data_IF_711428346242
#
_entry.id   IF_711428346242
#
_cell.length_a   1.000
_cell.length_b   1.000
_cell.length_c   1.000
_cell.angle_alpha   90.00
_cell.angle_beta   90.00
_cell.angle_gamma   90.00
#
_symmetry.space_group_name_H-M   'P 1'
#
loop_
_entity.id
_entity.type
_entity.pdbx_description
1 polymer ?
#
# COMPACT_ATOMS: atom_id res chain seq x y z
N UNK A 1 -4.22 -1.65 1.44
CA UNK A 1 -5.35 -0.70 1.57
C UNK A 1 -4.93 0.44 0.39
N UNK A 2 -6.37 0.67 -0.49
CA UNK A 2 -6.15 1.53 -1.46
C UNK A 2 -5.72 3.23 -0.71
N UNK A 3 -4.89 3.76 -1.96
CA UNK A 3 -4.41 4.69 -1.89
C UNK A 3 -5.10 5.67 -3.00
N UNK A 4 -4.57 7.32 -2.63
CA UNK A 4 -4.64 8.14 -3.82
C UNK A 4 -3.41 7.68 -4.86
N UNK A 5 -3.95 7.66 -6.21
CA UNK A 5 -3.15 6.53 -7.30
C UNK A 5 -1.51 8.20 -7.35
N UNK A 6 -0.83 7.48 -7.03
CA UNK A 6 0.54 8.30 -6.97
C UNK A 6 1.62 7.80 -8.17
N UNK A 7 1.64 8.71 -8.94
CA UNK A 7 2.53 8.51 -10.12
C UNK A 7 4.01 8.31 -9.78
N UNK A 8 4.72 7.15 -10.14
CA UNK A 8 6.10 6.94 -10.14
C UNK A 8 6.47 6.48 -11.86
N UNK A 9 8.01 7.33 -11.74
CA UNK A 9 8.58 7.13 -12.91
C UNK A 9 9.62 5.58 -11.92
N UNK A 10 9.86 4.40 -13.35
CA UNK A 10 10.44 3.63 -13.13
C UNK A 10 10.81 3.21 -12.08
N UNK A 11 9.87 1.74 -11.40
CA UNK A 11 10.28 1.00 -9.78
C UNK A 11 11.66 0.70 -9.60
N UNK A 12 12.40 1.90 -8.62
CA UNK A 12 13.62 1.18 -8.03
C UNK A 12 13.80 -0.05 -7.68
N UNK A 13 15.41 -0.51 -8.01
CA UNK A 13 15.79 -1.99 -7.56
C UNK A 13 15.79 -2.17 -6.34
N UNK A 14 15.09 -1.83 -5.29
CA UNK A 14 14.79 -2.11 -4.10
C UNK A 14 12.81 -3.12 -3.85
N UNK A 15 12.65 -3.12 -4.88
CA UNK A 15 11.42 -4.20 -4.95
C UNK A 15 11.25 -5.20 -5.62
N UNK A 16 10.85 -6.44 -5.15
CA UNK A 16 10.73 -7.85 -5.77
C UNK A 16 9.23 -8.36 -6.34
N UNK A 17 9.04 -8.39 -7.45
CA UNK A 17 7.61 -8.55 -7.94
C UNK A 17 7.21 -9.81 -7.24
N UNK A 18 5.98 -9.96 -6.12
CA UNK A 18 5.70 -11.39 -5.83
C UNK A 18 4.67 -11.96 -6.51
N UNK A 19 3.41 -11.32 -7.47
CA UNK A 19 2.38 -10.88 -8.43
C UNK A 19 2.35 -10.55 -9.59
N UNK A 20 2.03 -11.14 -10.71
CA UNK A 20 2.00 -10.00 -11.74
C UNK A 20 0.87 -10.09 -12.95
N UNK A 21 0.38 -9.27 -13.31
CA UNK A 21 -0.35 -9.22 -14.08
C UNK A 21 -0.58 -8.32 -15.80
N UNK A 22 -1.26 -8.03 -16.74
CA UNK A 22 -1.16 -7.38 -18.02
C UNK A 22 -0.71 -5.87 -17.33
N UNK A 23 -1.13 -5.62 -16.45
CA UNK A 23 -1.66 -4.02 -15.85
C UNK A 23 -1.51 -4.05 -14.33
N UNK A 24 -1.37 -4.79 -13.64
CA UNK A 24 -1.13 -5.00 -12.54
C UNK A 24 0.84 -5.72 -12.07
N UNK A 25 1.17 -5.37 -10.54
CA UNK A 25 2.16 -5.75 -10.27
C UNK A 25 1.99 -5.94 -8.88
N UNK A 26 1.92 -6.53 -8.09
CA UNK A 26 2.32 -6.71 -6.66
C UNK A 26 3.86 -7.12 -5.94
N UNK A 27 4.42 -5.81 -5.50
CA UNK A 27 5.37 -5.69 -5.37
C UNK A 27 5.84 -6.06 -3.37
N UNK A 28 6.77 -6.55 -2.99
CA UNK A 28 7.82 -6.54 -1.95
C UNK A 28 8.75 -5.71 -1.34
N UNK A 29 9.08 -5.41 -0.71
CA UNK A 29 10.32 -4.28 -0.52
C UNK A 29 11.87 -5.14 -0.32
N UNK A 30 12.53 -5.43 -0.59
CA UNK A 30 13.88 -6.37 -0.68
C UNK A 30 14.20 -5.50 1.43
N UNK A 31 14.74 -7.01 1.40
CA UNK A 31 14.81 -7.18 3.01
C UNK A 31 13.62 -6.66 4.58
N UNK A 32 12.78 -6.85 3.52
CA UNK A 32 11.24 -6.99 4.87
C UNK A 32 10.95 -8.28 5.36
N UNK A 33 11.16 -9.15 6.08
CA UNK A 33 10.94 -10.39 6.72
C UNK A 33 11.99 -11.43 6.25
N UNK A 34 13.24 -10.91 5.68
CA UNK A 34 14.03 -11.84 5.51
C UNK A 34 15.34 -11.77 6.35
N UNK A 35 14.77 -12.24 7.68
CA UNK A 35 16.20 -12.95 8.40
C UNK A 35 15.68 -12.52 9.63
N UNK A 36 14.94 -14.27 9.85
CA UNK A 36 15.22 -14.62 11.83
C UNK A 36 16.78 -14.91 12.22
N UNK A 37 17.51 -14.00 12.14
CA UNK A 37 18.84 -13.80 12.73
C UNK A 37 18.40 -13.19 13.96
N UNK A 38 18.84 -14.14 15.11
CA UNK A 38 18.84 -13.85 16.65
C UNK A 38 19.73 -13.04 17.40
N UNK A 39 20.40 -11.93 16.31
CA UNK A 39 21.24 -10.84 16.62
C UNK A 39 21.08 -9.59 16.49
N UNK A 40 19.15 -9.44 16.12
CA UNK A 40 18.78 -7.98 16.21
C UNK A 40 18.02 -8.05 17.53
N UNK A 41 18.24 -8.36 18.68
CA UNK A 41 17.76 -8.26 20.33
C UNK A 41 18.58 -6.84 20.68
N UNK A 42 19.64 -6.79 20.34
CA UNK A 42 20.70 -5.50 21.06
C UNK A 42 20.58 -4.09 19.88
N UNK A 43 19.86 -3.59 19.53
CA UNK A 43 19.52 -2.09 19.36
C UNK A 43 18.84 -1.26 20.32
N UNK A 44 18.98 -1.37 21.54
CA UNK A 44 18.23 -0.58 22.69
C UNK A 44 17.82 1.18 22.07
N UNK A 45 18.44 1.22 21.34
CA UNK A 45 18.80 3.07 20.66
C UNK A 45 19.02 3.66 19.62
N UNK A 46 18.26 2.38 18.36
CA UNK A 46 18.01 3.03 17.11
C UNK A 46 16.50 3.36 16.46
N UNK A 47 15.71 3.72 17.75
CA UNK A 47 14.31 4.16 17.78
C UNK A 47 13.63 5.30 17.11
N UNK A 48 14.61 6.21 16.83
CA UNK A 48 14.57 7.96 16.11
C UNK A 48 15.01 7.71 14.49
N UNK A 49 15.27 6.73 13.63
CA UNK A 49 15.17 7.13 12.41
C UNK A 49 14.83 5.94 11.67
N UNK A 50 14.01 5.36 11.77
CA UNK A 50 13.02 4.21 10.93
C UNK A 50 11.70 4.31 10.47
N UNK A 51 11.00 5.76 11.08
CA UNK A 51 9.54 6.33 10.70
C UNK A 51 9.94 6.92 9.36
N UNK A 52 10.58 6.96 8.52
CA UNK A 52 10.47 6.78 6.84
C UNK A 52 10.40 5.98 5.96
N UNK A 53 10.62 4.75 6.74
CA UNK A 53 10.59 3.28 5.61
C UNK A 53 8.80 3.42 4.83
N UNK A 54 8.82 3.37 3.44
CA UNK A 54 7.57 3.17 3.21
C UNK A 54 6.61 1.65 3.48
N UNK A 55 5.28 1.83 3.85
CA UNK A 55 5.12 -0.04 3.47
C UNK A 55 5.81 -0.35 2.85
N UNK A 56 6.07 -2.08 3.75
CA UNK A 56 6.67 -3.10 2.38
C UNK A 56 6.38 -3.67 1.57
N UNK A 57 4.78 -3.92 1.64
CA UNK A 57 3.84 -3.93 -0.26
C UNK A 57 3.09 -3.54 -0.45
N UNK A 58 3.08 -3.10 -1.67
CA UNK A 58 2.48 -2.43 -2.79
C UNK A 58 2.05 -3.09 -4.33
N UNK A 59 0.77 -2.26 -4.38
CA UNK A 59 0.19 -2.70 -5.80
C UNK A 59 0.37 -1.40 -7.01
N UNK A 60 1.20 -1.59 -8.06
CA UNK A 60 1.49 -0.86 -8.61
C UNK A 60 0.43 -1.10 -10.12
N UNK A 61 -0.01 -0.26 -10.84
CA UNK A 61 -0.62 -0.35 -12.22
C UNK A 61 0.18 0.23 -13.60
N UNK A 62 -0.02 -0.22 -14.20
CA UNK A 62 1.82 0.27 -15.28
C UNK A 62 0.36 -0.35 -16.52
N UNK A 63 1.05 0.10 -17.50
CA UNK A 63 0.56 -0.45 -19.19
C UNK A 63 2.09 -0.79 -20.01
N UNK A 64 1.59 -1.47 -20.89
CA UNK A 64 2.75 -2.21 -21.34
C UNK A 64 3.51 -0.94 -22.33
N UNK A 65 3.17 0.22 -22.88
CA UNK A 65 4.09 1.06 -23.95
C UNK A 65 3.99 2.19 -22.97
N UNK A 66 3.86 2.26 -21.73
CA UNK A 66 4.23 3.69 -20.52
C UNK A 66 5.32 3.11 -19.38
N UNK A 67 6.13 3.85 -19.64
CA UNK A 67 7.37 4.25 -18.60
C UNK A 67 6.84 4.64 -16.85
N UNK A 68 5.47 5.53 -17.38
CA UNK A 68 4.94 5.49 -15.77
C UNK A 68 3.84 4.30 -15.24
N UNK A 69 4.23 4.85 -14.33
CA UNK A 69 3.40 3.62 -13.16
C UNK A 69 3.00 4.29 -11.87
N UNK A 70 1.53 3.81 -11.70
CA UNK A 70 0.62 4.29 -10.55
C UNK A 70 0.90 3.53 -9.83
N UNK A 71 1.23 3.89 -8.59
CA UNK A 71 1.30 3.24 -7.15
C UNK A 71 -0.38 3.24 -6.32
N UNK A 72 -1.23 2.51 -6.41
CA UNK A 72 -2.43 2.47 -6.05
C UNK A 72 -2.83 1.96 -4.90
N UNK A 73 -2.30 0.80 -4.22
CA UNK A 73 -1.99 0.35 -2.84
C UNK A 73 -1.06 -0.13 -2.44
N UNK A 74 -0.84 0.17 -0.96
CA UNK A 74 -0.03 0.07 0.13
C UNK A 74 -0.63 -1.34 1.18
N UNK A 75 0.28 -1.62 1.63
CA UNK A 75 -0.06 -3.26 2.76
C UNK A 75 1.40 -3.10 3.69
N UNK A 76 0.84 -3.54 4.72
CA UNK A 76 2.17 -3.62 6.11
C UNK A 76 1.82 -5.13 6.15
N UNK A 77 1.30 -6.28 5.74
CA UNK A 77 0.94 -7.40 5.74
C UNK A 77 0.91 -7.96 4.19
N UNK A 78 1.34 -8.97 4.29
CA UNK A 78 0.83 -9.48 2.90
C UNK A 78 -0.71 -10.65 2.37
N UNK A 79 -0.71 -10.47 3.63
CA UNK A 79 -2.44 -10.90 3.74
C UNK A 79 -3.36 -10.07 3.59
N UNK A 80 -3.08 -8.13 4.17
CA UNK A 80 -3.48 -7.35 3.71
C UNK A 80 -3.74 -6.54 2.03
N UNK A 81 -2.28 -6.88 1.38
CA UNK A 81 -2.30 -6.33 -0.05
C UNK A 81 -2.80 -7.73 -1.11
N UNK A 82 -2.16 -8.78 -0.56
CA UNK A 82 -3.43 -9.53 -1.24
C UNK A 82 -4.53 -9.88 -1.68
N UNK A 83 -5.26 -9.27 -0.12
CA UNK A 83 -6.63 -8.97 -0.33
C UNK A 83 -6.87 -7.90 -1.25
N UNK A 84 -6.39 -6.96 -1.70
CA UNK A 84 -6.76 -5.59 -2.84
C UNK A 84 -6.15 -6.28 -4.16
N UNK A 85 -5.66 -7.01 -4.12
CA UNK A 85 -5.23 -8.03 -5.23
C UNK A 85 -6.30 -8.77 -5.87
N UNK A 86 -6.34 -9.81 -4.98
CA UNK A 86 -8.05 -10.84 -5.27
C UNK A 86 -9.13 -9.58 -5.88
N UNK A 87 -9.25 -8.77 -4.98
CA UNK A 87 -10.52 -7.95 -5.39
C UNK A 87 -10.34 -7.23 -6.72
N UNK A 88 -8.99 -6.54 -7.46
CA UNK A 88 -8.54 -5.95 -8.77
C UNK A 88 -8.60 -7.35 -9.47
N UNK A 89 -8.30 -8.44 -9.49
CA UNK A 89 -8.32 -9.73 -10.12
C UNK A 89 -9.71 -10.20 -10.45
N UNK A 90 -10.40 -10.26 -9.48
CA UNK A 90 -11.93 -10.63 -9.58
C UNK A 90 -13.09 -9.01 -10.47
N UNK A 91 -12.84 -8.29 -10.09
CA UNK A 91 -13.23 -6.64 -10.81
C UNK A 91 -13.16 -6.10 -12.02
N UNK A 92 -11.87 -6.22 -11.91
CA UNK A 92 -10.89 -5.32 -13.28
C UNK A 92 -10.27 -6.57 -14.46
N UNK A 93 -9.81 -7.47 -13.93
CA UNK A 93 -8.88 -8.08 -15.06
C UNK A 93 -9.52 -8.40 -16.32
N UNK A 94 -10.72 -8.56 -15.92
CA UNK A 94 -11.38 -9.11 -17.09
C UNK A 94 -11.45 -7.92 -18.51
N UNK A 95 -12.56 -6.61 -17.30
CA UNK A 95 -13.21 -5.45 -18.09
C UNK A 95 -11.66 -4.93 -18.62
N UNK A 96 -10.01 -4.60 -18.04
CA UNK A 96 -9.09 -3.62 -18.52
C UNK A 96 -8.86 -4.68 -19.93
N UNK A 97 -8.97 -6.14 -19.58
CA UNK A 97 -8.62 -7.12 -21.24
C UNK A 97 -9.40 -6.47 -21.77
N UNK A 98 -10.72 -6.65 -22.05
CA UNK A 98 -11.47 -6.07 -23.20
C UNK A 98 -11.25 -4.20 -23.72
N UNK A 99 -10.77 -4.11 -22.71
CA UNK A 99 -10.50 -2.28 -23.69
C UNK A 99 -9.26 -2.36 -24.62
N UNK A 100 -9.26 -1.35 -25.47
CA UNK A 100 -8.11 -1.20 -26.93
C UNK A 100 -7.16 -0.43 -26.24
N UNK A 101 -7.61 1.02 -25.50
CA UNK A 101 -6.63 1.80 -25.15
C UNK A 101 -6.11 1.71 -23.97
N UNK A 102 -4.84 1.99 -24.03
CA UNK A 102 -3.86 1.47 -22.46
C UNK A 102 -4.41 3.46 -21.84
N UNK A 103 -4.82 4.36 -22.62
CA UNK A 103 -5.10 5.67 -22.19
C UNK A 103 -6.28 5.33 -21.19
N UNK A 104 -7.60 5.18 -21.99
CA UNK A 104 -8.77 4.44 -21.26
C UNK A 104 -8.23 3.69 -20.04
N UNK A 105 -7.65 2.63 -20.41
CA UNK A 105 -7.27 1.34 -19.06
C UNK A 105 -6.95 2.14 -17.96
N UNK A 106 -5.86 3.60 -18.36
CA UNK A 106 -4.80 3.89 -17.19
C UNK A 106 -6.29 5.14 -16.26
N UNK A 107 -7.15 5.97 -17.15
CA UNK A 107 -7.79 6.69 -16.42
C UNK A 107 -9.13 5.74 -15.91
N UNK A 108 -9.28 4.71 -16.43
CA UNK A 108 -10.72 4.21 -15.57
C UNK A 108 -9.83 3.37 -14.45
N UNK A 109 -9.05 2.97 -14.27
CA UNK A 109 -8.09 2.54 -12.92
C UNK A 109 -7.86 3.57 -12.44
N UNK A 110 -7.66 4.46 -12.66
CA UNK A 110 -6.95 5.75 -11.45
C UNK A 110 -8.42 6.38 -10.75
N UNK A 111 -9.55 6.64 -11.75
CA UNK A 111 -11.14 6.88 -11.30
C UNK A 111 -11.46 5.88 -10.41
N UNK A 112 -11.51 4.51 -10.60
CA UNK A 112 -11.88 3.67 -9.89
C UNK A 112 -11.23 3.71 -8.40
N UNK A 113 -10.00 3.00 -8.25
CA UNK A 113 -9.12 3.38 -7.32
C UNK A 113 -9.35 4.88 -6.66
N UNK A 114 -9.50 6.24 -6.81
CA UNK A 114 -9.76 6.68 -5.89
C UNK A 114 -11.28 6.73 -5.45
N UNK A 115 -12.28 6.28 -6.35
CA UNK A 115 -13.66 5.98 -5.60
C UNK A 115 -13.38 5.23 -4.71
N UNK A 116 -12.38 3.82 -4.52
CA UNK A 116 -12.34 3.01 -3.50
C UNK A 116 -11.88 3.49 -2.30
N UNK A 117 -10.52 4.36 -2.71
CA UNK A 117 -9.96 5.04 -1.26
C UNK A 117 -11.26 6.16 -0.57
N UNK A 118 -12.20 6.70 -1.77
CA UNK A 118 -13.09 7.90 -0.99
C UNK A 118 -13.67 7.02 -0.06
N UNK A 119 -14.00 5.94 -0.67
CA UNK A 119 -14.99 4.61 -0.06
C UNK A 119 -14.48 4.41 1.40
N UNK A 120 -13.44 4.19 1.31
CA UNK A 120 -12.54 3.84 2.61
C UNK A 120 -12.12 4.56 3.93
N UNK A 121 -12.33 5.57 3.25
CA UNK A 121 -12.13 6.81 4.30
C UNK A 121 -12.87 7.47 4.58
N UNK A 122 -14.34 7.45 4.33
CA UNK A 122 -15.59 7.96 4.61
C UNK A 122 -15.91 6.77 5.62
N UNK A 123 -15.85 5.51 5.40
CA UNK A 123 -16.06 4.75 7.11
C UNK A 123 -15.71 4.47 7.96
N UNK A 124 -14.09 5.62 7.73
CA UNK A 124 -12.99 5.42 9.22
C UNK A 124 -12.69 6.94 9.07
N UNK A 125 -13.19 7.97 9.80
CA UNK A 125 -12.06 8.91 10.66
C UNK A 125 -11.51 9.03 9.23
N UNK A 126 -11.63 10.44 8.96
CA UNK A 126 -10.65 11.63 8.56
C UNK A 126 -9.18 11.65 8.58
N UNK A 127 -8.68 10.07 8.72
CA UNK A 127 -7.39 10.03 9.34
C UNK A 127 -6.17 9.53 7.64
N UNK A 128 -5.48 10.22 7.74
CA UNK A 128 -4.45 9.50 6.52
C UNK A 128 -4.49 8.40 6.19
N UNK A 129 -4.18 7.72 5.24
CA UNK A 129 -3.47 6.06 4.75
C UNK A 129 -2.04 6.15 5.74
N UNK A 130 -1.89 6.86 5.63
CA UNK A 130 -0.23 7.11 6.48
C UNK A 130 -0.17 6.70 7.57
N UNK A 131 -1.50 7.78 8.44
CA UNK A 131 -1.77 7.59 9.45
C UNK A 131 -2.23 6.67 10.68
N UNK A 132 -3.32 5.60 9.51
CA UNK A 132 -3.83 4.58 9.85
C UNK A 132 -2.37 3.54 9.52
N UNK A 133 -1.47 3.28 8.93
CA UNK A 133 -0.28 2.92 8.76
C UNK A 133 0.69 3.21 9.93
N UNK A 134 0.92 3.90 10.13
CA UNK A 134 1.72 4.83 11.50
C UNK A 134 0.91 4.21 13.02
N UNK A 135 -0.23 4.12 12.99
CA UNK A 135 -1.08 3.89 14.32
C UNK A 135 -1.30 1.99 14.74
N UNK A 136 -1.17 1.39 13.35
CA UNK A 136 -1.42 -0.15 13.32
C UNK A 136 -0.28 -0.77 13.71
N UNK A 137 1.39 0.01 13.08
CA UNK A 137 2.76 -0.13 13.81
C UNK A 137 2.55 -0.34 15.13
N UNK A 138 2.34 1.22 15.54
CA UNK A 138 1.75 1.71 17.17
C UNK A 138 1.01 0.58 17.67
N UNK A 139 0.32 0.45 17.36
CA UNK A 139 -0.59 -1.00 17.91
C UNK A 139 0.53 -2.32 18.53
N UNK A 140 0.59 -2.23 17.01
CA UNK A 140 1.62 -3.74 17.23
C UNK A 140 2.66 -3.94 17.99
N UNK A 141 3.44 -2.77 18.13
CA UNK A 141 4.97 -2.39 18.59
C UNK A 141 4.60 -2.69 20.27
N UNK A 142 3.23 -1.91 20.78
CA UNK A 142 3.14 -1.48 22.11
C UNK A 142 2.24 -2.54 22.61
N UNK A 143 2.05 -4.05 21.71
CA UNK A 143 0.69 -4.39 22.67
C UNK A 143 -0.47 -4.37 22.79
N UNK A 144 -0.87 -3.01 21.99
CA UNK A 144 -2.33 -1.84 23.10
C UNK A 144 -3.36 -2.92 22.45
N UNK A 145 -4.12 -2.95 23.66
CA UNK A 145 -5.72 -3.63 23.50
C UNK A 145 -6.54 -2.87 22.47
N UNK A 146 -7.07 -3.37 22.14
CA UNK A 146 -8.18 -3.65 20.72
C UNK A 146 -8.82 -2.03 20.96
N UNK A 147 -9.22 -2.17 22.11
CA UNK A 147 -10.21 -1.33 22.85
C UNK A 147 -9.45 0.72 22.45
N UNK A 148 -8.14 0.29 22.51
CA UNK A 148 -7.18 1.68 22.57
C UNK A 148 -7.12 2.50 21.65
N UNK A 149 -7.34 3.65 21.15
CA UNK A 149 -7.03 3.98 20.15
C UNK A 149 -5.93 5.07 20.06
N UNK A 150 -4.94 5.75 19.14
CA UNK A 150 -4.15 6.10 19.36
C UNK A 150 -4.97 7.45 18.41
N UNK A 151 -5.01 8.77 19.30
CA UNK A 151 -5.67 10.33 19.01
C UNK A 151 -3.87 10.96 18.44
N UNK A 152 -4.11 11.49 17.63
CA UNK A 152 -3.01 12.58 17.39
C UNK A 152 -3.33 13.97 17.25
N UNK A 153 -4.71 14.16 17.31
CA UNK A 153 -5.05 15.83 17.20
C UNK A 153 -5.97 15.84 18.57
N UNK A 154 -5.94 16.85 19.10
CA UNK A 154 -6.72 17.10 20.11
C UNK A 154 -7.15 18.54 20.00
N UNK A 155 -8.27 18.60 19.06
CA UNK A 155 -9.25 20.47 18.94
C UNK A 155 -9.03 21.36 20.46
N UNK A 156 -7.58 21.88 21.12
CA UNK A 156 -8.46 22.80 22.20
C UNK A 156 -9.50 23.83 21.67
N UNK A 157 -10.28 24.42 22.55
CA UNK A 157 -11.50 25.49 22.90
C UNK A 157 -10.43 26.36 23.46
#
# INVERSE_FOLDING_TARGET
MWIHPKEILIPPAFWVDEMRSKYFVLQKRRGHGESRSFTSLLVNTLDSVWDTKPPPYRILHQTPKSEVYYEIAIGLTQEEIVKDWEWLAENLFKVLNEMESEEEITNFTICKIQSLNAQNNHDESNESANFKVSASKFQTLFEMPKEERLVNTYACT
#
